data_IF_605746533420
#
_entry.id   IF_605746533420
#
_cell.length_a   1.000
_cell.length_b   1.000
_cell.length_c   1.000
_cell.angle_alpha   90.00
_cell.angle_beta   90.00
_cell.angle_gamma   90.00
#
_symmetry.space_group_name_H-M   'P 1'
#
loop_
_entity.id
_entity.type
_entity.pdbx_description
1 polymer ?
#
# COMPACT_ATOMS: atom_id res chain seq x y z
N UNK A 1 -17.87 -12.11 -11.60
CA UNK A 1 -17.67 -11.87 -10.17
C UNK A 1 -17.19 -10.48 -10.20
N UNK A 2 -17.57 -9.25 -10.13
CA UNK A 2 -16.51 -8.05 -10.23
C UNK A 2 -16.56 -8.45 -8.36
N UNK A 3 -15.46 -8.82 -7.45
CA UNK A 3 -14.55 -8.16 -6.42
C UNK A 3 -13.95 -6.72 -6.43
N UNK A 4 -14.97 -5.86 -6.69
CA UNK A 4 -14.13 -4.49 -6.91
C UNK A 4 -14.33 -3.63 -5.18
N UNK A 5 -14.41 -4.07 -4.73
CA UNK A 5 -14.23 -3.66 -3.36
C UNK A 5 -13.36 -3.90 -2.51
N UNK A 6 -12.71 -5.32 -2.42
CA UNK A 6 -11.65 -5.36 -1.28
C UNK A 6 -10.74 -5.37 -1.24
N UNK A 7 -10.14 -4.38 -2.01
CA UNK A 7 -8.98 -3.38 -1.82
C UNK A 7 -9.37 -2.20 -0.97
N UNK A 8 -10.44 -1.37 -1.10
CA UNK A 8 -10.94 -0.40 -0.53
C UNK A 8 -10.88 -0.63 0.98
N UNK A 9 -11.47 -1.61 1.23
CA UNK A 9 -11.79 -2.16 2.93
C UNK A 9 -10.10 -1.63 3.50
N UNK A 10 -9.14 -2.66 2.83
CA UNK A 10 -7.78 -2.40 3.56
C UNK A 10 -6.93 -1.34 3.49
N UNK A 11 -7.54 0.02 3.20
CA UNK A 11 -7.23 1.22 2.35
C UNK A 11 -8.02 2.04 3.23
N UNK A 12 -8.71 2.24 3.82
CA UNK A 12 -9.54 3.12 5.01
C UNK A 12 -9.66 2.92 6.75
N UNK A 13 -8.48 2.10 6.75
CA UNK A 13 -8.16 1.76 8.23
C UNK A 13 -7.24 2.41 8.63
N UNK A 14 -6.16 3.95 8.35
CA UNK A 14 -4.87 4.32 8.45
C UNK A 14 -5.88 5.81 9.43
N UNK A 15 -6.41 5.29 10.65
CA UNK A 15 -6.81 6.40 11.89
C UNK A 15 -6.71 5.98 12.95
N UNK A 16 -5.61 6.13 13.63
CA UNK A 16 -5.04 6.73 15.02
C UNK A 16 -6.04 6.01 16.06
N UNK A 17 -4.95 5.29 16.91
CA UNK A 17 -5.62 4.90 18.49
C UNK A 17 -4.30 5.72 19.58
N UNK A 18 -5.24 6.91 20.05
CA UNK A 18 -4.12 7.22 21.17
C UNK A 18 -4.01 6.13 22.69
N UNK A 19 -3.27 6.42 23.22
CA UNK A 19 -3.23 5.27 23.92
C UNK A 19 -3.67 5.80 25.38
N UNK A 20 -4.74 5.47 26.48
CA UNK A 20 -4.65 5.80 27.47
C UNK A 20 -3.90 5.07 28.39
N UNK A 21 -2.96 5.77 29.34
CA UNK A 21 -2.52 5.27 30.33
C UNK A 21 -3.13 5.42 31.75
N UNK A 22 -3.51 4.31 32.74
CA UNK A 22 -4.09 4.27 34.11
C UNK A 22 -3.16 4.14 34.73
N UNK A 23 -2.77 4.60 36.01
CA UNK A 23 -2.46 4.21 37.23
C UNK A 23 -2.49 3.71 38.67
N UNK A 24 -1.69 2.92 39.11
CA UNK A 24 -1.47 2.09 40.49
C UNK A 24 -2.19 1.99 41.33
N UNK A 25 -2.99 1.07 41.61
CA UNK A 25 -3.60 0.84 43.11
C UNK A 25 -2.91 -0.63 43.97
N UNK A 26 -2.16 -0.18 45.07
CA UNK A 26 -1.83 -0.98 45.98
C UNK A 26 -2.99 -2.30 46.53
N UNK A 27 -2.89 -3.58 46.67
CA UNK A 27 -3.68 -4.79 47.09
C UNK A 27 -3.06 -4.85 47.94
N UNK A 28 -3.36 -5.55 49.31
CA UNK A 28 -3.24 -6.36 50.23
C UNK A 28 -3.39 -7.85 49.87
N UNK A 29 -2.65 -8.82 50.81
CA UNK A 29 -2.27 -9.96 50.25
C UNK A 29 -3.83 -10.59 50.94
N UNK A 30 -4.54 -11.32 50.40
CA UNK A 30 -5.65 -12.61 50.50
C UNK A 30 -5.13 -13.57 50.52
N UNK A 31 -6.12 -14.86 51.45
CA UNK A 31 -5.90 -15.91 51.12
C UNK A 31 -5.70 -16.98 50.32
N UNK A 32 -5.28 -17.84 50.03
CA UNK A 32 -5.15 -18.44 48.62
C UNK A 32 -6.54 -19.10 48.99
N UNK A 33 -7.25 -18.88 47.62
CA UNK A 33 -8.01 -19.97 47.14
C UNK A 33 -7.76 -21.16 46.47
N UNK A 34 -8.44 -22.38 46.36
CA UNK A 34 -7.74 -24.12 45.88
C UNK A 34 -7.93 -23.31 44.37
N UNK A 35 -6.76 -23.21 43.33
CA UNK A 35 -6.25 -22.95 42.23
C UNK A 35 -7.54 -23.99 41.85
N UNK A 36 -8.10 -23.27 40.48
CA UNK A 36 -9.10 -23.96 40.14
C UNK A 36 -7.98 -24.18 38.87
N UNK A 37 -8.69 -26.19 38.23
CA UNK A 37 -7.51 -26.35 37.41
C UNK A 37 -7.70 -25.33 35.77
N UNK A 38 -6.68 -25.31 35.21
CA UNK A 38 -6.73 -24.00 33.89
C UNK A 38 -7.45 -24.47 33.35
N UNK A 39 -8.74 -24.04 32.53
CA UNK A 39 -10.04 -24.72 31.66
C UNK A 39 -8.89 -24.44 30.59
N UNK A 40 -8.86 -25.38 29.72
CA UNK A 40 -8.18 -25.19 28.06
C UNK A 40 -8.80 -24.54 27.13
N UNK A 41 -8.06 -23.89 26.41
CA UNK A 41 -8.01 -22.76 25.99
C UNK A 41 -9.16 -23.16 24.67
N UNK A 42 -10.43 -22.44 25.08
CA UNK A 42 -11.54 -22.58 23.90
C UNK A 42 -10.81 -22.56 22.59
N UNK A 43 -11.32 -23.47 21.71
CA UNK A 43 -10.88 -23.36 20.47
C UNK A 43 -12.48 -23.32 19.74
N UNK A 44 -12.19 -22.70 18.36
CA UNK A 44 -12.96 -22.65 17.23
C UNK A 44 -12.58 -22.93 16.22
N UNK A 45 -13.45 -24.02 15.24
CA UNK A 45 -13.29 -24.69 14.22
C UNK A 45 -14.37 -24.47 13.33
N UNK A 46 -13.69 -24.02 12.16
CA UNK A 46 -14.25 -23.78 11.05
C UNK A 46 -13.95 -24.02 9.83
N UNK A 47 -15.18 -24.45 9.23
CA UNK A 47 -14.89 -24.50 7.68
C UNK A 47 -15.31 -23.67 7.09
N UNK A 48 -13.64 -22.55 6.16
CA UNK A 48 -14.75 -21.73 5.28
C UNK A 48 -14.97 -22.45 4.18
N UNK A 49 -16.05 -21.52 3.28
CA UNK A 49 -16.79 -21.50 2.36
C UNK A 49 -16.15 -20.84 1.00
N UNK A 50 -14.97 -19.85 1.21
CA UNK A 50 -14.57 -19.24 0.41
C UNK A 50 -13.34 -18.99 0.97
N UNK A 51 -12.18 -18.68 -0.08
CA UNK A 51 -10.85 -18.10 0.11
C UNK A 51 -10.44 -17.45 -1.24
N UNK A 52 -10.69 -16.16 -1.00
CA UNK A 52 -10.38 -15.36 -2.22
C UNK A 52 -9.13 -14.63 -1.83
N UNK A 53 -8.70 -13.94 -2.83
CA UNK A 53 -7.99 -12.55 -3.01
C UNK A 53 -7.67 -11.68 -3.77
N UNK A 54 -6.36 -10.99 -3.41
CA UNK A 54 -6.01 -10.42 -4.78
C UNK A 54 -4.61 -9.92 -4.81
N UNK A 55 -3.65 -10.44 -5.77
CA UNK A 55 -2.05 -10.16 -5.74
C UNK A 55 -2.10 -8.98 -6.20
N UNK A 56 -1.03 -8.10 -5.65
CA UNK A 56 -0.65 -6.77 -5.85
C UNK A 56 0.98 -7.17 -6.73
N UNK A 57 1.34 -8.19 -6.59
CA UNK A 57 3.13 -8.10 -7.07
C UNK A 57 3.84 -7.62 -5.68
N UNK A 58 4.47 -6.70 -6.56
CA UNK A 58 5.42 -5.98 -5.44
C UNK A 58 5.78 -4.57 -5.06
N UNK A 59 4.43 -4.30 -5.26
CA UNK A 59 3.75 -3.18 -4.98
C UNK A 59 4.26 -2.53 -3.97
N UNK A 60 4.43 -3.25 -2.62
CA UNK A 60 5.13 -2.67 -1.13
C UNK A 60 6.49 -3.31 -0.89
N UNK A 61 6.90 -4.55 -1.66
CA UNK A 61 8.54 -4.37 -1.75
C UNK A 61 9.20 -5.25 -2.85
N UNK A 62 9.95 -5.18 -3.17
CA UNK A 62 10.59 -5.91 -4.55
C UNK A 62 11.38 -7.03 -4.38
N UNK A 63 11.15 -7.76 -3.34
CA UNK A 63 11.55 -8.97 -2.91
C UNK A 63 10.27 -9.77 -2.86
N UNK A 64 9.21 -9.82 -2.62
CA UNK A 64 8.33 -10.33 -2.14
C UNK A 64 6.64 -9.69 -3.20
N UNK A 65 5.96 -11.06 -3.20
CA UNK A 65 4.54 -10.60 -3.82
C UNK A 65 3.42 -10.42 -2.75
N UNK A 66 3.25 -9.53 -2.89
CA UNK A 66 1.51 -9.30 -1.95
C UNK A 66 0.64 -9.75 -1.98
N UNK A 67 -0.07 -10.69 -1.27
CA UNK A 67 -1.35 -11.10 -1.41
C UNK A 67 -2.85 -10.94 -0.54
N UNK A 68 -3.32 -10.25 -0.33
CA UNK A 68 -4.27 -9.58 0.15
C UNK A 68 -5.69 -10.76 0.15
N UNK A 69 -5.23 -11.65 1.32
CA UNK A 69 -6.48 -12.69 0.95
C UNK A 69 -7.82 -13.04 2.37
N UNK A 70 -8.58 -13.02 1.66
CA UNK A 70 -9.60 -13.46 2.88
C UNK A 70 -10.31 -15.24 3.28
N UNK A 71 -10.34 -15.48 3.81
CA UNK A 71 -10.98 -16.91 4.46
C UNK A 71 -12.19 -16.49 5.15
N UNK A 72 -13.38 -17.15 4.58
CA UNK A 72 -14.91 -16.23 4.98
C UNK A 72 -15.35 -17.85 5.74
N UNK A 73 -16.02 -17.86 6.68
CA UNK A 73 -16.95 -18.80 6.66
C UNK A 73 -18.59 -18.99 6.20
N UNK A 74 -18.51 -18.10 5.16
CA UNK A 74 -20.12 -18.37 4.45
C UNK A 74 -19.78 -17.96 3.01
N UNK A 75 -20.39 -17.79 1.84
CA UNK A 75 -20.07 -17.40 0.97
C UNK A 75 -20.47 -15.66 0.77
N UNK A 76 -19.72 -15.03 0.07
CA UNK A 76 -19.87 -13.42 0.03
C UNK A 76 -21.58 -13.43 -0.61
N UNK A 77 -22.58 -12.20 -0.63
CA UNK A 77 -23.29 -11.65 -1.14
C UNK A 77 -23.46 -11.22 -2.37
N UNK A 78 -24.51 -11.83 -3.36
CA UNK A 78 -23.92 -10.89 -4.91
C UNK A 78 -23.36 -9.84 -4.93
N UNK A 79 -22.48 -9.41 -5.45
CA UNK A 79 -21.45 -8.54 -5.59
C UNK A 79 -20.75 -8.69 -5.02
N UNK A 80 -20.25 -9.29 -4.11
CA UNK A 80 -18.75 -9.95 -3.11
C UNK A 80 -19.15 -8.73 -1.85
N UNK A 81 -20.28 -8.20 -1.36
CA UNK A 81 -20.46 -7.80 -0.04
C UNK A 81 -20.79 -8.92 1.05
N UNK A 82 -20.30 -8.68 2.32
CA UNK A 82 -20.30 -9.88 3.62
C UNK A 82 -21.49 -9.74 3.99
N UNK A 83 -22.37 -11.34 4.38
CA UNK A 83 -23.11 -11.67 4.93
C UNK A 83 -23.52 -11.68 6.55
N UNK A 84 -24.43 -11.79 6.90
CA UNK A 84 -24.80 -11.83 8.22
C UNK A 84 -24.36 -13.06 9.01
N UNK A 85 -23.95 -12.91 10.18
CA UNK A 85 -23.63 -14.59 11.08
C UNK A 85 -22.40 -14.94 10.55
N UNK A 86 -21.39 -14.71 9.98
CA UNK A 86 -20.06 -14.93 9.30
C UNK A 86 -18.92 -14.47 9.94
N UNK A 87 -17.93 -15.42 9.69
CA UNK A 87 -16.49 -14.69 10.46
C UNK A 87 -15.23 -14.45 9.07
N UNK A 88 -14.97 -13.67 9.33
CA UNK A 88 -13.85 -13.18 8.03
C UNK A 88 -12.15 -13.09 8.51
N UNK A 89 -11.38 -13.76 8.02
CA UNK A 89 -10.22 -13.71 8.20
C UNK A 89 -9.03 -13.19 6.96
N UNK A 90 -8.35 -11.46 7.44
CA UNK A 90 -8.40 -10.90 6.12
C UNK A 90 -7.18 -10.78 6.50
N UNK A 91 -6.37 -11.70 5.58
CA UNK A 91 -4.58 -12.00 6.05
C UNK A 91 -4.16 -11.03 4.77
N UNK A 92 -2.97 -10.31 4.98
CA UNK A 92 -1.95 -9.63 3.65
C UNK A 92 -0.61 -10.35 4.19
N UNK A 93 -0.25 -11.27 2.86
CA UNK A 93 0.74 -12.49 2.80
C UNK A 93 1.25 -12.21 1.92
N UNK A 94 3.12 -12.23 2.37
CA UNK A 94 3.90 -11.78 1.40
C UNK A 94 4.39 -13.81 0.88
N UNK A 95 4.52 -13.94 -0.14
CA UNK A 95 5.34 -14.96 -0.57
C UNK A 95 6.41 -14.84 -1.97
N UNK A 96 6.71 -15.78 -2.52
CA UNK A 96 7.56 -15.24 -3.68
C UNK A 96 6.65 -14.99 -4.91
N UNK A 97 7.06 -14.36 -5.75
CA UNK A 97 6.94 -13.35 -6.83
C UNK A 97 6.39 -14.29 -8.16
N UNK A 98 5.21 -13.95 -8.15
CA UNK A 98 4.47 -14.70 -9.22
C UNK A 98 5.02 -14.63 -10.73
N UNK A 99 5.49 -15.30 -11.77
CA UNK A 99 6.35 -15.06 -12.72
C UNK A 99 5.36 -15.08 -13.67
N UNK A 100 4.49 -15.61 -13.31
CA UNK A 100 3.07 -16.08 -14.59
C UNK A 100 2.80 -14.96 -15.38
N UNK A 101 2.37 -15.18 -16.85
CA UNK A 101 1.23 -14.27 -17.09
C UNK A 101 0.52 -13.72 -16.97
N UNK A 102 -0.25 -12.39 -17.08
CA UNK A 102 -1.56 -11.66 -16.58
C UNK A 102 -2.83 -12.98 -17.44
N UNK A 103 -3.06 -13.66 -16.43
CA UNK A 103 -4.34 -14.15 -16.87
C UNK A 103 -5.87 -14.11 -16.10
N UNK A 104 -5.62 -12.93 -15.65
CA UNK A 104 -6.06 -12.41 -14.85
C UNK A 104 -6.24 -13.60 -13.44
N UNK A 105 -5.93 -14.25 -12.87
CA UNK A 105 -5.68 -15.33 -11.52
C UNK A 105 -4.15 -15.23 -11.55
N UNK A 106 -4.03 -15.43 -10.07
CA UNK A 106 -2.67 -16.05 -9.71
C UNK A 106 -2.79 -17.46 -8.56
N UNK A 107 -2.15 -18.13 -8.50
CA UNK A 107 -1.97 -19.59 -7.81
C UNK A 107 -1.57 -18.89 -6.73
N UNK A 108 -1.73 -19.01 -5.55
CA UNK A 108 -1.22 -18.74 -4.38
C UNK A 108 -0.24 -19.82 -4.36
N UNK A 109 1.63 -19.31 -3.73
CA UNK A 109 2.29 -20.66 -3.55
C UNK A 109 1.77 -21.39 -2.36
N UNK A 110 2.52 -22.99 -2.45
CA UNK A 110 2.44 -23.61 -1.62
C UNK A 110 3.59 -23.44 -0.40
N UNK A 111 3.15 -23.27 1.30
CA UNK A 111 4.10 -22.90 2.27
C UNK A 111 3.37 -22.54 3.44
N UNK A 112 4.42 -22.43 4.25
CA UNK A 112 3.88 -21.81 5.65
C UNK A 112 4.15 -20.73 5.64
N UNK A 113 2.89 -19.72 6.43
CA UNK A 113 3.22 -18.02 6.31
C UNK A 113 2.65 -17.74 7.98
N UNK A 114 3.24 -16.92 8.37
CA UNK A 114 3.64 -16.88 10.24
C UNK A 114 3.25 -15.60 10.22
N UNK A 115 2.64 -15.22 11.22
CA UNK A 115 2.74 -13.68 11.79
C UNK A 115 3.70 -12.60 12.18
N UNK A 116 4.02 -11.91 11.44
CA UNK A 116 5.22 -10.64 11.87
C UNK A 116 4.52 -9.70 11.90
N UNK A 117 5.32 -9.14 13.45
CA UNK A 117 4.85 -8.08 14.18
C UNK A 117 5.71 -6.96 13.94
N UNK A 118 6.89 -7.47 13.22
CA UNK A 118 7.80 -6.16 13.14
C UNK A 118 7.70 -5.70 11.35
N UNK A 119 6.34 -6.47 10.72
CA UNK A 119 6.53 -5.11 9.46
C UNK A 119 7.39 -5.52 7.97
N UNK A 120 8.16 -6.26 8.57
CA UNK A 120 9.55 -6.92 7.77
C UNK A 120 8.94 -6.95 6.11
N UNK A 121 7.12 -7.57 5.90
CA UNK A 121 7.21 -8.10 4.38
C UNK A 121 8.16 -8.77 3.82
N UNK A 122 8.34 -9.76 4.52
CA UNK A 122 9.48 -10.89 4.07
C UNK A 122 8.77 -11.99 3.10
N UNK A 123 8.64 -13.14 2.69
CA UNK A 123 8.25 -13.91 2.31
C UNK A 123 8.44 -15.37 3.89
N UNK A 124 7.07 -15.78 2.85
CA UNK A 124 6.55 -16.58 4.75
C UNK A 124 6.00 -15.60 5.17
N UNK A 125 6.02 -14.57 5.58
CA UNK A 125 5.48 -13.74 6.39
C UNK A 125 3.82 -13.39 6.25
N UNK A 126 2.96 -12.88 7.45
CA UNK A 126 2.10 -12.40 7.44
C UNK A 126 2.21 -10.88 8.24
N UNK A 127 1.55 -9.70 7.41
CA UNK A 127 1.82 -8.62 8.31
C UNK A 127 0.73 -8.17 9.42
N UNK A 128 1.04 -7.93 10.26
CA UNK A 128 -0.13 -7.98 11.65
C UNK A 128 -0.55 -7.01 11.34
N UNK A 129 0.25 -5.52 10.43
CA UNK A 129 -0.96 -4.25 11.31
C UNK A 129 -2.06 -4.57 10.08
N UNK A 130 -1.74 -5.06 9.03
CA UNK A 130 -2.67 -5.44 7.70
C UNK A 130 -3.71 -6.35 7.68
N UNK A 131 -3.48 -7.44 8.61
CA UNK A 131 -4.30 -8.49 9.11
C UNK A 131 -5.21 -8.47 10.33
N UNK A 132 -6.67 -9.02 10.17
CA UNK A 132 -7.49 -9.20 11.05
C UNK A 132 -8.51 -10.18 10.86
N UNK A 133 -9.28 -10.37 12.18
CA UNK A 133 -10.43 -11.39 12.05
C UNK A 133 -11.88 -10.50 12.46
N UNK A 134 -12.54 -10.74 11.67
CA UNK A 134 -14.08 -9.85 11.82
C UNK A 134 -15.07 -10.53 11.62
N UNK A 135 -15.80 -10.71 12.70
CA UNK A 135 -17.19 -10.93 12.39
C UNK A 135 -18.24 -9.80 12.25
N UNK A 136 -19.73 -10.86 11.50
CA UNK A 136 -20.88 -10.18 11.56
C UNK A 136 -21.54 -10.43 12.37
N UNK A 137 -22.75 -9.71 12.49
CA UNK A 137 -24.14 -10.07 13.73
C UNK A 137 -25.48 -10.00 12.20
N UNK A 138 -26.65 -9.99 12.93
CA UNK A 138 -27.44 -9.81 11.96
C UNK A 138 -28.14 -8.24 11.63
N UNK A 139 -27.33 -7.41 12.37
CA UNK A 139 -27.75 -5.95 11.57
C UNK A 139 -26.52 -5.43 11.63
N UNK A 140 -24.76 -5.48 11.96
CA UNK A 140 -23.89 -4.78 11.87
C UNK A 140 -22.32 -5.57 11.88
N UNK A 141 -21.12 -4.96 11.37
CA UNK A 141 -20.20 -5.42 10.98
C UNK A 141 -19.53 -5.31 12.64
N UNK A 142 -18.97 -6.25 13.64
CA UNK A 142 -18.04 -6.14 14.61
C UNK A 142 -16.61 -5.53 14.19
N UNK A 143 -15.69 -4.90 14.87
CA UNK A 143 -14.94 -4.11 15.03
C UNK A 143 -13.94 -5.35 14.57
N UNK A 144 -12.47 -4.70 13.44
CA UNK A 144 -11.41 -5.35 13.51
C UNK A 144 -10.84 -5.75 14.83
N UNK A 145 -10.30 -7.39 15.00
CA UNK A 145 -9.78 -7.77 16.00
C UNK A 145 -8.43 -8.26 15.44
N UNK A 146 -7.04 -7.65 15.75
CA UNK A 146 -5.66 -8.11 15.42
C UNK A 146 -5.52 -9.46 15.95
N UNK A 147 -4.48 -10.12 15.15
CA UNK A 147 -4.32 -11.52 15.70
C UNK A 147 -2.99 -11.19 16.89
N UNK A 148 -3.85 -12.08 18.20
CA UNK A 148 -2.40 -12.51 19.04
C UNK A 148 -0.99 -13.42 18.29
N UNK A 149 -1.68 -14.10 17.30
CA UNK A 149 -0.56 -14.87 16.06
C UNK A 149 -1.40 -15.66 15.17
N UNK A 150 -0.81 -16.00 13.92
CA UNK A 150 -1.75 -16.36 13.20
C UNK A 150 -0.55 -17.13 12.42
N UNK A 151 -1.02 -18.59 11.99
CA UNK A 151 -0.16 -19.35 10.70
C UNK A 151 -1.22 -19.72 10.12
N UNK A 152 -0.64 -19.70 8.45
CA UNK A 152 -1.37 -19.89 7.25
C UNK A 152 -0.59 -21.38 6.62
N UNK A 153 -0.87 -22.32 6.48
CA UNK A 153 -0.39 -23.94 5.84
C UNK A 153 -1.17 -23.66 4.52
N UNK A 154 -0.95 -23.95 3.51
CA UNK A 154 -1.56 -24.15 1.92
C UNK A 154 -0.51 -24.68 1.20
N UNK A 155 -1.44 -25.53 1.10
CA UNK A 155 -1.00 -27.04 0.36
C UNK A 155 -1.85 -27.29 -1.52
N UNK A 156 -1.39 -28.26 -1.73
CA UNK A 156 -1.87 -28.33 -3.52
C UNK A 156 -3.90 -28.33 -3.33
N UNK A 157 -4.15 -28.91 -1.87
CA UNK A 157 -5.61 -29.07 -2.26
C UNK A 157 -6.41 -28.27 -0.79
N UNK A 158 -5.42 -27.83 -0.47
CA UNK A 158 -5.80 -27.11 1.42
C UNK A 158 -5.31 -26.18 1.90
N UNK A 159 -5.99 -25.21 2.58
CA UNK A 159 -5.52 -24.11 3.14
C UNK A 159 -6.16 -24.37 4.92
N UNK A 160 -4.96 -23.70 6.12
CA UNK A 160 -5.58 -24.06 7.12
C UNK A 160 -4.70 -23.00 7.67
N UNK A 161 -5.63 -21.92 8.56
CA UNK A 161 -5.15 -21.15 9.33
C UNK A 161 -5.49 -21.70 10.94
N UNK A 162 -4.61 -21.47 11.33
CA UNK A 162 -4.38 -21.34 12.96
C UNK A 162 -4.06 -20.02 13.47
N UNK A 163 -4.79 -19.12 13.82
CA UNK A 163 -5.03 -17.91 14.74
C UNK A 163 -5.58 -17.97 15.74
N UNK A 164 -4.70 -17.35 16.68
CA UNK A 164 -5.42 -16.92 18.53
C UNK A 164 -5.87 -15.45 18.11
N UNK A 165 -7.13 -15.38 18.56
CA UNK A 165 -7.94 -13.79 18.42
C UNK A 165 -8.36 -13.42 19.87
N UNK A 166 -8.12 -12.57 20.60
CA UNK A 166 -8.16 -11.95 21.78
C UNK A 166 -7.68 -13.59 22.62
N UNK A 167 -6.99 -14.29 22.64
CA UNK A 167 -6.81 -15.39 23.52
C UNK A 167 -7.61 -16.65 23.34
N UNK A 168 -8.38 -16.38 22.38
CA UNK A 168 -9.08 -17.64 22.02
C UNK A 168 -8.55 -18.10 20.22
N UNK A 169 -8.17 -19.67 20.59
CA UNK A 169 -8.16 -20.10 19.15
C UNK A 169 -9.11 -20.92 18.14
N UNK A 170 -8.40 -20.03 17.11
CA UNK A 170 -9.35 -20.09 16.07
C UNK A 170 -8.66 -20.80 14.78
N UNK A 171 -9.29 -22.21 14.17
CA UNK A 171 -8.69 -23.10 13.22
C UNK A 171 -9.40 -23.07 12.39
N UNK A 172 -9.18 -22.38 10.81
CA UNK A 172 -10.45 -22.52 9.64
C UNK A 172 -9.36 -23.72 8.71
N UNK A 173 -10.33 -24.16 7.80
CA UNK A 173 -9.74 -25.11 7.16
C UNK A 173 -10.66 -24.74 5.79
N UNK A 174 -10.17 -24.63 4.35
CA UNK A 174 -10.91 -24.27 3.35
C UNK A 174 -10.41 -25.52 2.28
N UNK A 175 -10.99 -26.37 1.59
CA UNK A 175 -10.94 -27.71 0.93
C UNK A 175 -10.57 -26.84 -0.69
N UNK A 176 -9.33 -26.76 -0.86
CA UNK A 176 -9.00 -26.28 -2.47
C UNK A 176 -7.75 -24.91 -2.31
N UNK A 177 -7.74 -24.68 -3.65
CA UNK A 177 -6.81 -23.56 -3.67
C UNK A 177 -7.40 -22.01 -3.68
N UNK A 178 -7.30 -21.13 -2.85
CA UNK A 178 -7.68 -20.21 -3.18
C UNK A 178 -7.61 -19.25 -4.62
N UNK A 179 -9.05 -18.59 -4.88
CA UNK A 179 -9.62 -17.73 -6.18
C UNK A 179 -8.68 -16.45 -5.83
N UNK A 180 -7.78 -16.31 -6.35
CA UNK A 180 -6.55 -14.83 -6.62
C UNK A 180 -6.40 -14.31 -7.44
N UNK A 181 -7.41 -12.72 -7.87
CA UNK A 181 -7.50 -12.24 -9.36
C UNK A 181 -5.92 -11.35 -9.28
N UNK A 182 -5.38 -11.39 -10.33
CA UNK A 182 -4.50 -10.33 -10.74
C UNK A 182 -4.66 -8.98 -10.38
N UNK A 183 -4.28 -8.24 -9.84
CA UNK A 183 -4.14 -7.09 -9.74
C UNK A 183 -2.98 -5.88 -10.01
N UNK A 184 -1.99 -6.87 -10.14
CA UNK A 184 -0.66 -6.34 -10.34
C UNK A 184 -1.39 -4.88 -11.36
N UNK A 185 -0.41 -4.19 -11.30
CA UNK A 185 -0.20 -2.55 -11.45
C UNK A 185 0.18 -3.15 -13.14
N UNK A 186 0.10 -1.93 -14.35
CA UNK A 186 0.82 -2.25 -15.39
C UNK A 186 1.74 -1.55 -15.86
N UNK A 187 2.49 -2.27 -16.47
CA UNK A 187 3.61 -1.03 -17.21
C UNK A 187 2.79 0.42 -17.93
N UNK A 188 3.22 1.36 -18.36
CA UNK A 188 2.32 2.62 -18.78
C UNK A 188 3.19 3.51 -19.49
N UNK A 189 2.98 3.95 -21.16
CA UNK A 189 3.66 4.87 -21.68
C UNK A 189 2.36 5.78 -21.63
N UNK A 190 3.12 6.84 -21.00
CA UNK A 190 2.44 8.19 -20.84
C UNK A 190 2.98 9.47 -21.90
N UNK A 191 2.37 10.34 -22.68
CA UNK A 191 2.99 11.19 -23.11
C UNK A 191 2.31 12.42 -22.75
N UNK A 192 2.91 13.18 -21.55
CA UNK A 192 2.60 14.52 -20.63
C UNK A 192 2.89 15.63 -21.60
N UNK A 193 1.62 16.11 -21.54
CA UNK A 193 1.23 17.62 -22.25
C UNK A 193 1.34 18.41 -21.69
N UNK A 194 1.33 18.49 -20.34
CA UNK A 194 1.44 19.67 -19.33
C UNK A 194 2.86 19.20 -18.28
N UNK A 195 3.77 19.93 -18.04
CA UNK A 195 4.50 20.03 -16.53
C UNK A 195 4.82 21.47 -16.00
N UNK A 196 4.88 21.36 -14.88
CA UNK A 196 4.92 22.67 -13.79
C UNK A 196 5.48 22.32 -12.73
N UNK A 197 6.41 22.73 -12.52
CA UNK A 197 7.28 23.17 -11.23
C UNK A 197 7.20 24.16 -9.95
N UNK A 198 6.96 24.17 -9.10
CA UNK A 198 7.10 24.63 -7.64
C UNK A 198 8.49 24.92 -7.06
N UNK A 199 9.37 26.08 -7.45
CA UNK A 199 10.56 26.27 -7.19
C UNK A 199 10.59 26.66 -5.52
N UNK A 200 10.94 25.94 -4.75
CA UNK A 200 11.24 26.17 -3.32
C UNK A 200 13.16 26.89 -3.00
N UNK A 201 14.00 27.23 -3.62
CA UNK A 201 14.91 26.78 -3.44
C UNK A 201 15.56 26.16 -2.09
N UNK A 202 17.00 26.30 -1.43
CA UNK A 202 17.53 25.31 -0.09
C UNK A 202 16.53 25.39 0.87
N UNK A 203 15.53 25.37 0.85
CA UNK A 203 14.40 25.70 2.04
C UNK A 203 14.16 24.44 2.71
N UNK A 204 14.26 23.49 1.80
CA UNK A 204 14.19 22.03 2.80
C UNK A 204 15.30 21.14 3.16
N UNK A 205 16.58 21.82 2.59
CA UNK A 205 17.63 20.81 2.34
C UNK A 205 19.07 22.40 2.78
N UNK A 206 18.91 23.30 3.38
CA UNK A 206 19.80 24.56 3.45
C UNK A 206 21.13 24.60 3.33
N UNK A 207 21.42 25.47 2.08
CA UNK A 207 22.66 25.05 1.71
C UNK A 207 23.64 24.11 1.02
N UNK A 208 22.52 22.99 0.77
CA UNK A 208 22.99 21.56 -0.12
C UNK A 208 22.32 21.73 -1.04
N UNK A 209 21.01 21.69 -1.48
CA UNK A 209 20.59 21.48 -2.68
C UNK A 209 19.24 22.64 -3.38
N UNK A 210 19.01 22.98 -3.82
CA UNK A 210 17.43 23.71 -4.59
C UNK A 210 16.36 22.31 -5.02
N UNK A 211 15.36 22.56 -4.30
CA UNK A 211 14.35 21.63 -4.73
C UNK A 211 13.09 22.36 -5.61
N UNK A 212 12.76 21.17 -6.57
CA UNK A 212 11.66 21.56 -7.11
C UNK A 212 10.57 20.18 -7.42
N UNK A 213 9.56 20.82 -6.83
CA UNK A 213 8.29 20.02 -6.62
C UNK A 213 7.19 20.29 -7.99
N UNK A 214 7.63 19.08 -9.09
CA UNK A 214 7.21 18.65 -10.25
C UNK A 214 5.97 17.61 -10.66
N UNK A 215 5.02 18.56 -11.02
CA UNK A 215 4.08 17.85 -11.80
C UNK A 215 4.21 17.70 -13.29
N UNK A 216 3.88 16.45 -13.62
CA UNK A 216 3.25 15.94 -14.91
C UNK A 216 2.30 15.43 -14.88
N UNK A 217 1.31 15.93 -16.08
CA UNK A 217 0.11 15.34 -16.29
C UNK A 217 0.06 15.08 -18.27
N UNK A 218 -0.77 14.05 -18.44
CA UNK A 218 -1.66 13.85 -19.73
C UNK A 218 -2.79 15.23 -20.30
N UNK A 219 -2.57 16.06 -19.42
CA UNK A 219 -4.26 16.65 -20.00
C UNK A 219 -3.18 18.05 -20.89
N UNK A 220 -3.79 19.01 -21.17
CA UNK A 220 -3.46 19.87 -22.31
C UNK A 220 -3.48 20.92 -21.80
N UNK A 221 -4.25 21.53 -20.84
CA UNK A 221 -4.18 22.94 -19.99
C UNK A 221 -3.69 22.96 -18.48
N UNK A 222 -3.86 24.20 -17.66
CA UNK A 222 -3.30 23.77 -16.36
C UNK A 222 -3.98 22.97 -15.25
N UNK A 223 -2.74 22.82 -14.75
CA UNK A 223 -3.19 21.92 -13.37
C UNK A 223 -4.60 22.26 -12.58
N UNK A 224 -4.92 21.33 -13.23
CA UNK A 224 -7.11 21.02 -12.64
C UNK A 224 -7.41 19.31 -12.37
N UNK A 225 -8.09 19.04 -11.41
CA UNK A 225 -8.73 17.42 -11.32
C UNK A 225 -9.61 17.38 -12.42
N UNK A 226 -8.55 17.08 -13.71
CA UNK A 226 -9.10 16.38 -15.25
C UNK A 226 -9.98 15.19 -15.19
N UNK A 227 -11.23 14.59 -15.32
CA UNK A 227 -11.49 13.67 -15.34
C UNK A 227 -10.76 12.90 -16.05
N UNK A 228 -10.37 11.40 -15.46
CA UNK A 228 -9.64 10.62 -16.34
C UNK A 228 -8.17 11.31 -16.51
N UNK A 229 -7.78 11.93 -16.53
CA UNK A 229 -5.93 12.50 -16.06
C UNK A 229 -5.38 11.45 -15.31
N UNK A 230 -4.13 11.50 -15.72
CA UNK A 230 -2.48 10.97 -15.11
C UNK A 230 -2.14 11.81 -14.66
N UNK A 231 -1.84 12.04 -13.47
CA UNK A 231 -0.58 12.75 -12.61
C UNK A 231 0.46 12.79 -12.01
N UNK A 232 1.71 12.76 -12.19
CA UNK A 232 3.02 12.32 -11.69
C UNK A 232 3.47 13.84 -11.01
N UNK A 233 3.62 13.67 -9.20
CA UNK A 233 4.04 14.00 -8.30
C UNK A 233 5.72 13.93 -8.10
N UNK A 234 6.76 14.78 -8.33
CA UNK A 234 7.86 14.00 -8.02
C UNK A 234 9.08 15.43 -6.99
N UNK A 235 9.23 15.00 -6.13
CA UNK A 235 10.09 15.99 -5.28
C UNK A 235 11.27 15.58 -5.43
N UNK A 236 11.91 16.95 -6.43
CA UNK A 236 13.44 16.78 -6.95
C UNK A 236 14.43 17.67 -6.20
N UNK A 237 16.01 17.24 -6.29
CA UNK A 237 16.77 18.23 -5.61
C UNK A 237 17.61 18.22 -6.73
N UNK A 238 18.22 19.50 -6.99
CA UNK A 238 19.32 19.93 -7.67
C UNK A 238 20.24 20.63 -7.55
N UNK A 239 21.49 21.36 -7.61
CA UNK A 239 22.19 22.18 -7.68
C UNK A 239 21.74 23.68 -7.72
N UNK A 240 22.16 24.14 -6.08
CA UNK A 240 21.89 25.44 -5.79
C UNK A 240 22.00 26.82 -7.24
N UNK A 241 20.65 26.87 -7.33
CA UNK A 241 20.93 27.83 -8.72
C UNK A 241 20.64 29.63 -8.10
N UNK A 242 20.81 30.62 -9.33
CA UNK A 242 20.35 31.91 -8.66
C UNK A 242 19.24 31.98 -9.82
N UNK A 243 18.43 31.83 -8.81
CA UNK A 243 17.03 32.14 -9.85
C UNK A 243 16.87 33.59 -10.43
N UNK A 244 17.49 34.66 -9.89
CA UNK A 244 17.52 36.43 -11.20
C UNK A 244 18.12 35.48 -12.18
N UNK A 245 19.32 34.54 -12.92
CA UNK A 245 19.85 34.80 -13.97
C UNK A 245 19.13 33.40 -14.77
N UNK A 246 18.44 32.43 -14.23
CA UNK A 246 17.20 31.73 -14.71
C UNK A 246 16.26 31.03 -13.94
N UNK A 247 15.02 30.68 -13.72
CA UNK A 247 14.23 30.16 -12.84
C UNK A 247 14.25 28.98 -13.82
N UNK A 248 14.67 27.75 -13.79
CA UNK A 248 14.14 26.31 -14.63
C UNK A 248 14.66 24.97 -13.65
N UNK A 249 14.69 23.92 -14.07
CA UNK A 249 14.91 22.76 -13.65
C UNK A 249 16.43 22.52 -14.19
N UNK A 250 17.93 22.16 -13.66
CA UNK A 250 18.68 22.14 -13.60
C UNK A 250 18.83 20.78 -14.80
N UNK A 251 19.32 21.12 -16.01
CA UNK A 251 19.56 19.48 -16.77
C UNK A 251 20.53 18.17 -16.05
N UNK A 252 19.70 17.54 -16.15
CA UNK A 252 20.26 16.25 -15.41
C UNK A 252 19.87 14.94 -15.33
N UNK A 253 20.37 14.38 -14.89
CA UNK A 253 19.50 12.74 -14.92
C UNK A 253 19.21 12.91 -12.74
N UNK A 254 17.82 13.11 -12.54
CA UNK A 254 17.54 12.91 -11.11
C UNK A 254 17.33 11.35 -10.77
N UNK A 255 17.74 10.69 -9.39
CA UNK A 255 17.73 9.39 -9.60
C UNK A 255 17.29 9.57 -7.89
N UNK A 256 16.44 8.27 -7.65
CA UNK A 256 15.50 7.99 -6.40
C UNK A 256 16.61 7.69 -5.62
N UNK A 257 16.77 8.37 -4.17
CA UNK A 257 17.31 8.30 -3.25
C UNK A 257 16.78 7.90 -1.80
N UNK A 258 16.91 6.21 -1.70
CA UNK A 258 15.93 5.22 -0.54
C UNK A 258 16.62 6.19 0.92
N UNK A 259 17.67 6.93 0.73
CA UNK A 259 18.30 7.54 2.53
C UNK A 259 17.89 8.73 2.04
N UNK A 260 16.93 9.83 1.54
CA UNK A 260 16.50 10.68 1.54
C UNK A 260 17.37 11.87 2.19
N UNK A 261 18.57 11.83 1.18
CA UNK A 261 19.76 12.71 1.57
C UNK A 261 19.20 14.36 1.44
N UNK A 262 18.46 14.39 0.22
CA UNK A 262 18.24 15.50 -0.53
C UNK A 262 19.34 15.95 -1.20
N UNK A 263 20.48 15.39 -1.49
CA UNK A 263 21.79 15.58 -2.43
C UNK A 263 20.77 16.05 -4.12
N UNK A 264 22.46 16.88 -4.05
CA UNK A 264 21.94 17.65 -5.82
C UNK A 264 21.69 16.35 -6.81
N UNK A 265 20.39 16.42 -7.68
CA UNK A 265 20.43 15.07 -8.96
C UNK A 265 19.96 14.20 -8.36
N UNK A 266 18.59 14.38 -6.97
CA UNK A 266 18.20 12.89 -6.49
C UNK A 266 16.29 13.62 -6.17
N UNK A 267 15.93 12.28 -6.12
CA UNK A 267 14.59 12.15 -5.69
C UNK A 267 13.63 11.91 -4.56
N UNK A 268 13.19 12.13 -3.57
CA UNK A 268 12.95 11.86 -2.22
C UNK A 268 11.87 10.96 -2.87
N UNK A 269 12.22 9.97 -1.66
CA UNK A 269 11.12 8.62 -1.51
C UNK A 269 9.89 9.41 -0.11
N UNK A 270 9.52 10.05 -0.84
CA UNK A 270 8.33 10.31 0.55
C UNK A 270 7.37 10.29 0.33
N UNK A 271 6.16 10.86 1.26
CA UNK A 271 4.76 10.78 0.72
C UNK A 271 4.84 12.30 -0.56
N UNK A 272 5.51 12.48 -0.63
CA UNK A 272 5.71 13.87 -2.15
C UNK A 272 5.79 13.32 -2.97
N UNK A 273 6.03 12.35 -3.26
CA UNK A 273 6.52 11.98 -4.60
C UNK A 273 5.29 10.20 -4.52
N UNK A 274 4.63 10.51 -5.71
CA UNK A 274 3.15 9.89 -5.94
C UNK A 274 2.54 10.34 -7.16
N UNK A 275 1.81 9.10 -7.66
CA UNK A 275 0.58 9.13 -8.54
C UNK A 275 -0.52 8.96 -8.61
N UNK A 276 -1.24 9.76 -9.62
CA UNK A 276 -2.73 9.16 -9.46
C UNK A 276 -3.27 9.81 -10.19
N UNK A 277 -4.59 8.53 -10.87
CA UNK A 277 -5.64 9.11 -11.97
C UNK A 277 -6.97 9.05 -11.10
N UNK A 278 -7.36 10.59 -11.60
CA UNK A 278 -8.92 10.64 -11.75
C UNK A 278 -10.20 9.96 -12.22
N UNK A 279 -11.09 9.96 -11.38
CA UNK A 279 -11.96 9.30 -12.35
C UNK A 279 -13.21 9.82 -13.24
N UNK A 280 -13.78 9.36 -13.52
CA UNK A 280 -14.83 10.29 -14.73
C UNK A 280 -15.22 11.45 -14.81
N UNK A 281 -15.26 11.51 -13.75
CA UNK A 281 -15.99 12.81 -12.99
C UNK A 281 -14.99 13.82 -12.47
N UNK A 282 -13.65 13.56 -12.36
CA UNK A 282 -12.70 14.35 -11.71
C UNK A 282 -12.72 15.10 -9.93
N UNK A 283 -13.52 13.96 -9.65
CA UNK A 283 -13.97 14.05 -8.07
C UNK A 283 -13.02 12.49 -7.33
N UNK A 284 -12.63 12.04 -7.36
CA UNK A 284 -11.86 10.79 -6.71
C UNK A 284 -10.61 10.03 -7.57
N UNK A 285 -10.00 9.39 -6.98
CA UNK A 285 -8.74 8.88 -7.44
C UNK A 285 -9.03 7.52 -7.45
N UNK A 286 -9.15 7.00 -9.07
CA UNK A 286 -8.98 5.68 -9.23
C UNK A 286 -8.18 4.83 -9.34
N UNK A 287 -7.12 5.27 -9.64
CA UNK A 287 -5.86 4.85 -8.94
C UNK A 287 -4.40 5.91 -8.56
N UNK A 288 -3.98 5.37 -7.50
CA UNK A 288 -2.67 6.21 -6.86
C UNK A 288 -2.10 5.07 -5.97
N UNK A 289 -0.71 5.50 -6.34
CA UNK A 289 0.88 5.04 -5.82
C UNK A 289 1.96 5.99 -5.31
N UNK A 290 2.27 5.50 -4.40
CA UNK A 290 4.04 6.20 -4.04
C UNK A 290 4.77 5.80 -5.28
N UNK A 291 5.46 6.16 -5.80
CA UNK A 291 6.49 6.47 -6.43
C UNK A 291 8.05 5.46 -5.83
N UNK A 292 8.50 4.65 -5.94
CA UNK A 292 9.41 4.22 -5.05
C UNK A 292 10.83 3.85 -5.58
N UNK A 293 10.90 4.08 -7.46
CA UNK A 293 12.18 3.98 -7.47
C UNK A 293 12.40 5.07 -8.88
N UNK A 294 13.17 4.61 -9.51
CA UNK A 294 13.28 5.21 -11.47
C UNK A 294 14.09 6.41 -11.44
N UNK A 295 14.28 6.91 -12.65
CA UNK A 295 15.06 7.85 -13.05
C UNK A 295 13.92 9.13 -13.66
N UNK A 296 14.76 10.35 -13.17
CA UNK A 296 13.96 11.31 -14.22
C UNK A 296 15.35 12.41 -14.92
N UNK A 297 15.21 12.46 -16.39
CA UNK A 297 15.97 12.80 -17.00
C UNK A 297 15.39 14.23 -17.55
N UNK A 298 16.10 15.54 -17.14
CA UNK A 298 15.85 16.51 -18.04
C UNK A 298 16.55 17.22 -19.03
N UNK A 299 16.75 17.61 -19.65
CA UNK A 299 17.29 18.42 -21.19
C UNK A 299 16.66 19.30 -22.07
N UNK A 300 17.51 19.58 -22.85
CA UNK A 300 16.79 20.27 -23.72
C UNK A 300 15.60 20.26 -24.35
N UNK A 301 15.28 18.55 -24.87
CA UNK A 301 13.94 18.36 -25.19
C UNK A 301 12.54 18.78 -24.06
N UNK A 302 12.93 18.25 -23.15
CA UNK A 302 12.15 18.06 -21.96
C UNK A 302 12.32 17.38 -20.95
N UNK A 303 11.28 16.57 -20.39
CA UNK A 303 11.35 15.32 -19.53
C UNK A 303 11.22 13.60 -20.07
N UNK A 304 12.48 12.86 -19.50
CA UNK A 304 11.74 11.34 -20.02
C UNK A 304 12.19 10.92 -18.55
N UNK A 305 10.75 10.23 -18.01
CA UNK A 305 11.13 9.98 -16.57
C UNK A 305 10.39 7.91 -16.75
N UNK A 306 11.76 7.48 -16.08
CA UNK A 306 10.99 5.83 -16.23
C UNK A 306 10.85 5.40 -14.20
N UNK A 307 9.69 5.14 -14.12
CA UNK A 307 9.18 5.49 -12.58
C UNK A 307 8.48 4.17 -12.20
N UNK A 308 8.88 3.59 -11.01
CA UNK A 308 8.29 2.79 -10.83
C UNK A 308 7.04 3.09 -9.79
N UNK A 309 6.22 2.28 -10.27
CA UNK A 309 4.50 2.42 -9.19
C UNK A 309 4.52 1.24 -9.20
N UNK A 310 3.57 0.82 -7.38
CA UNK A 310 3.29 -0.30 -7.34
C UNK A 310 3.18 -1.66 -7.93
N UNK A 311 5.17 -1.52 -8.52
CA UNK A 311 5.88 -2.69 -8.83
C UNK A 311 6.01 -3.02 -10.50
N UNK A 312 4.87 -1.66 -10.98
CA UNK A 312 5.07 -1.92 -12.69
C UNK A 312 6.01 -0.47 -12.98
N UNK A 313 6.47 -0.12 -13.83
CA UNK A 313 7.09 0.79 -14.75
C UNK A 313 6.04 1.90 -15.66
N UNK A 314 6.40 3.17 -15.29
CA UNK A 314 5.05 4.08 -15.79
C UNK A 314 6.84 4.63 -16.69
N UNK A 315 6.73 4.80 -17.98
CA UNK A 315 7.50 5.67 -18.97
C UNK A 315 6.82 7.05 -19.32
N UNK A 316 6.66 8.15 -18.94
CA UNK A 316 6.28 9.41 -18.94
C UNK A 316 7.03 10.57 -19.24
N UNK A 317 6.87 11.04 -20.76
CA UNK A 317 7.87 11.94 -21.59
C UNK A 317 6.91 12.88 -21.61
N UNK A 318 7.35 14.40 -21.61
CA UNK A 318 7.01 15.38 -21.79
C UNK A 318 7.91 16.55 -22.67
N UNK A 319 7.50 17.00 -23.81
CA UNK A 319 8.10 17.57 -24.63
C UNK A 319 7.83 19.50 -24.22
N UNK A 320 9.17 19.80 -24.06
CA UNK A 320 8.83 21.50 -24.28
C UNK A 320 9.69 21.62 -22.48
N UNK A 321 9.04 23.42 -22.34
CA UNK A 321 9.80 23.85 -21.50
C UNK A 321 8.87 23.88 -20.34
N UNK A 322 9.52 23.16 -19.49
CA UNK A 322 8.46 23.62 -17.83
C UNK A 322 8.42 24.98 -17.11
N UNK A 323 7.12 24.98 -17.06
CA UNK A 323 6.85 26.35 -16.62
C UNK A 323 6.96 26.41 -15.08
N UNK A 324 7.91 27.17 -13.93
CA UNK A 324 8.33 26.76 -13.04
C UNK A 324 7.97 28.42 -12.56
N UNK A 325 7.58 28.08 -11.10
CA UNK A 325 6.88 29.56 -10.17
C UNK A 325 7.84 29.52 -9.02
N UNK A 326 8.15 30.54 -8.59
CA UNK A 326 8.64 31.03 -7.25
C UNK A 326 8.22 30.99 -6.30
N UNK A 327 8.45 29.75 -5.43
CA UNK A 327 7.45 29.76 -4.32
C UNK A 327 8.52 29.70 -3.11
N UNK A 328 9.74 30.29 -3.21
CA UNK A 328 10.55 30.17 -1.87
C UNK A 328 9.74 31.07 -0.54
N UNK A 329 8.92 32.25 -0.88
CA UNK A 329 8.38 32.83 0.15
C UNK A 329 7.13 31.97 0.56
N UNK A 330 6.59 31.11 0.18
CA UNK A 330 5.60 30.28 1.16
C UNK A 330 6.25 29.30 2.25
N UNK A 331 7.55 28.98 2.24
CA UNK A 331 8.49 28.45 2.96
C UNK A 331 8.74 29.54 4.41
N UNK A 332 7.96 29.35 5.50
CA UNK A 332 8.29 29.92 6.71
C UNK A 332 9.21 29.53 8.01
#
# INVERSE_FOLDING_TARGET
MKIRNLAYLLLLLSLSFAACTDKGGETTPQPEEPQEKPEEPQTIVIEAEEFVGEYVGDAYTPDAGCYALVLASNTFAEGGGMVANASYYLLEVYADLYDGKDTGYVQMPEGTYTLDKNGTMAKGSINAEFSYYMSTNDTEMNDLVAFDSAELVITATKATLTAVVQGVKHVVTFEGQATVEDKRAKDKEVKAHYAWAYYYGDGFSRGVSDNFYLFLSDIDDEFDYTPKASYYVLDLYSDIIDPASSLTIPYGTYTFDASNSRAPYTISVTSDTYYFTMDEYGQNYTESGYITDGTVVVDQSGITAELKIMGATHKVTFKGAVNVGDYRSSIQ
#
